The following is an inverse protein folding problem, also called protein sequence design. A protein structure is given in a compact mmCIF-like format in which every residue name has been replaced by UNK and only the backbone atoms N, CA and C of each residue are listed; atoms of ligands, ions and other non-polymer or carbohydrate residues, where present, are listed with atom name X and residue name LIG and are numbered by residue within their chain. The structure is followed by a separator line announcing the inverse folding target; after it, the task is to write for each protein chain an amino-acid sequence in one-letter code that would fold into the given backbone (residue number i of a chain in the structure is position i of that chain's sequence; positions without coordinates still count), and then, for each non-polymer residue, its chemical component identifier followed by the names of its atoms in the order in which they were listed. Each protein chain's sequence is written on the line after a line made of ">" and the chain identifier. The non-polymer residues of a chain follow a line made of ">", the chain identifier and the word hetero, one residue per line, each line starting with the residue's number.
data_IF_038184151408
#
_entry.id   IF_038184151408
#
_cell.length_a   1.000
_cell.length_b   1.000
_cell.length_c   1.000
_cell.angle_alpha   90.00
_cell.angle_beta   90.00
_cell.angle_gamma   90.00
#
_symmetry.space_group_name_H-M   'P 1'
#
loop_
_entity.id
_entity.type
_entity.pdbx_description
1 polymer ?
#
# COMPACT_ATOMS: atom_id res chain seq x y z
N UNK A 1 -104.80 -37.56 2.12
CA UNK A 1 -103.62 -37.06 3.11
C UNK A 1 -102.68 -36.36 2.24
N UNK A 2 -102.50 -35.47 2.84
CA UNK A 2 -101.34 -34.99 1.80
C UNK A 2 -99.64 -34.59 2.79
N UNK A 3 -98.95 -35.93 2.38
CA UNK A 3 -97.62 -36.06 2.53
C UNK A 3 -96.80 -34.50 2.13
N UNK A 4 -96.28 -34.05 3.30
CA UNK A 4 -95.00 -32.88 3.22
C UNK A 4 -93.80 -33.58 3.51
N UNK A 5 -92.60 -33.51 2.47
CA UNK A 5 -91.30 -33.90 1.94
C UNK A 5 -90.65 -32.80 2.47
N UNK A 6 -90.21 -32.66 3.73
CA UNK A 6 -88.96 -32.02 3.57
C UNK A 6 -86.98 -32.21 3.52
N UNK A 7 -87.06 -31.41 2.16
CA UNK A 7 -85.97 -31.24 2.06
C UNK A 7 -84.98 -31.02 3.33
N UNK A 8 -84.20 -31.90 3.28
CA UNK A 8 -82.83 -30.95 4.19
C UNK A 8 -81.28 -30.55 3.66
N UNK A 9 -82.08 -29.25 3.24
CA UNK A 9 -80.29 -28.69 2.49
C UNK A 9 -79.56 -29.10 3.59
N UNK A 10 -78.51 -29.75 3.40
CA UNK A 10 -77.34 -29.92 4.26
C UNK A 10 -76.18 -28.43 3.45
N UNK A 11 -76.07 -27.39 3.94
CA UNK A 11 -75.35 -26.51 3.73
C UNK A 11 -73.81 -27.18 3.98
N UNK A 12 -73.09 -27.09 2.96
CA UNK A 12 -71.36 -27.91 3.55
C UNK A 12 -71.39 -26.09 3.19
N UNK A 13 -70.27 -25.97 4.80
CA UNK A 13 -69.92 -24.76 4.84
C UNK A 13 -68.48 -24.91 4.40
N UNK A 14 -68.41 -24.35 2.82
CA UNK A 14 -67.24 -24.35 2.52
C UNK A 14 -66.35 -23.45 3.08
N UNK A 15 -65.39 -23.62 4.02
CA UNK A 15 -64.58 -23.27 4.80
C UNK A 15 -63.63 -21.95 3.65
N UNK A 16 -64.83 -20.87 3.71
CA UNK A 16 -63.37 -20.25 2.86
C UNK A 16 -61.98 -19.85 3.55
N UNK A 17 -60.78 -20.36 3.15
CA UNK A 17 -59.33 -19.82 3.01
C UNK A 17 -59.55 -18.43 2.92
N UNK A 18 -59.32 -18.14 4.46
CA UNK A 18 -58.75 -16.66 4.35
C UNK A 18 -57.97 -16.03 3.66
N UNK A 19 -58.74 -15.37 2.66
CA UNK A 19 -56.90 -15.00 1.74
C UNK A 19 -56.38 -13.94 2.20
N UNK A 20 -55.11 -14.63 2.73
CA UNK A 20 -54.10 -13.97 3.14
C UNK A 20 -53.68 -12.89 1.93
N UNK A 21 -53.15 -12.19 2.63
CA UNK A 21 -52.43 -10.49 1.39
C UNK A 21 -50.92 -11.39 1.31
N UNK A 22 -50.42 -11.11 0.00
CA UNK A 22 -48.88 -11.38 -0.33
C UNK A 22 -48.17 -10.60 0.41
N UNK A 23 -46.76 -10.63 0.15
CA UNK A 23 -45.72 -9.49 0.99
C UNK A 23 -45.45 -8.61 0.04
N UNK A 24 -45.76 -7.53 0.95
CA UNK A 24 -45.18 -6.24 0.14
C UNK A 24 -43.65 -5.76 1.33
N UNK A 25 -43.00 -4.97 0.52
CA UNK A 25 -41.80 -4.45 1.06
C UNK A 25 -42.47 -2.89 1.32
N UNK A 26 -42.43 -2.45 2.98
CA UNK A 26 -42.16 -0.93 2.78
C UNK A 26 -41.30 -0.52 3.31
N UNK A 27 -40.20 -1.16 4.07
CA UNK A 27 -38.48 -0.49 4.17
C UNK A 27 -37.65 -1.49 3.72
N UNK A 28 -37.01 -1.26 2.83
CA UNK A 28 -36.03 -1.89 2.03
C UNK A 28 -34.93 -2.60 3.03
N UNK A 29 -34.62 -4.28 2.54
CA UNK A 29 -33.37 -4.59 3.83
C UNK A 29 -32.32 -3.54 3.56
N UNK A 30 -31.73 -3.83 4.32
CA UNK A 30 -30.05 -3.11 4.88
C UNK A 30 -28.82 -3.86 4.84
N UNK A 31 -27.72 -3.99 4.43
CA UNK A 31 -26.14 -4.17 4.74
C UNK A 31 -25.41 -3.53 5.20
N UNK A 32 -25.23 -3.88 6.36
CA UNK A 32 -25.07 -3.28 7.53
C UNK A 32 -22.80 -4.03 8.10
N UNK A 33 -22.25 -3.61 8.33
CA UNK A 33 -20.93 -4.27 8.61
C UNK A 33 -19.88 -3.10 7.87
N UNK A 34 -18.49 -4.10 7.83
CA UNK A 34 -17.06 -3.29 7.67
C UNK A 34 -17.01 -3.74 6.27
N UNK A 35 -17.45 -2.86 5.50
CA UNK A 35 -17.62 -3.77 3.53
C UNK A 35 -15.37 -3.67 3.57
N UNK A 36 -14.86 -4.57 3.77
CA UNK A 36 -13.42 -5.35 3.82
C UNK A 36 -13.44 -6.85 3.91
N UNK A 37 -12.59 -6.56 2.63
CA UNK A 37 -12.15 -7.83 2.15
C UNK A 37 -11.72 -8.64 3.69
N UNK A 38 -12.67 -10.00 3.73
CA UNK A 38 -12.46 -11.07 5.07
C UNK A 38 -13.59 -10.45 6.22
N UNK A 39 -14.08 -9.36 6.39
CA UNK A 39 -15.03 -9.12 6.82
C UNK A 39 -16.25 -9.63 6.18
N UNK A 40 -17.41 -9.81 7.66
CA UNK A 40 -18.63 -10.11 7.54
C UNK A 40 -19.78 -9.21 7.72
N UNK A 41 -20.50 -9.31 6.42
CA UNK A 41 -21.75 -8.18 6.49
C UNK A 41 -22.83 -8.78 6.86
N UNK A 42 -23.96 -8.49 7.12
CA UNK A 42 -25.34 -8.80 7.61
C UNK A 42 -26.53 -8.09 6.78
N UNK A 43 -27.18 -8.49 6.29
CA UNK A 43 -28.30 -7.85 5.55
C UNK A 43 -29.26 -8.22 6.63
N UNK A 44 -29.83 -7.31 6.86
CA UNK A 44 -31.48 -7.02 7.58
C UNK A 44 -33.02 -7.61 6.68
N UNK A 45 -33.74 -8.04 6.78
CA UNK A 45 -34.88 -8.40 6.22
C UNK A 45 -35.54 -7.18 5.72
N UNK A 46 -35.50 -6.26 6.06
CA UNK A 46 -36.00 -5.03 5.93
C UNK A 46 -37.73 -5.14 6.35
N UNK A 47 -38.26 -4.36 6.18
CA UNK A 47 -40.00 -4.50 6.58
C UNK A 47 -41.02 -4.80 5.32
N UNK A 48 -42.04 -5.37 6.40
CA UNK A 48 -42.94 -6.07 4.91
C UNK A 48 -44.21 -6.30 5.56
N UNK A 49 -45.42 -6.12 4.69
CA UNK A 49 -46.36 -5.85 5.33
C UNK A 49 -47.16 -7.26 4.87
N UNK A 50 -48.66 -8.54 5.10
CA UNK A 50 -48.86 -9.48 4.47
C UNK A 50 -49.21 -10.41 5.32
N UNK A 51 -50.32 -11.34 5.43
CA UNK A 51 -50.31 -12.54 5.95
C UNK A 51 -51.01 -13.41 5.45
N UNK A 52 -50.76 -14.93 5.51
CA UNK A 52 -49.97 -15.19 7.30
C UNK A 52 -48.59 -14.83 7.48
N UNK A 53 -48.03 -15.29 8.47
CA UNK A 53 -46.78 -15.34 8.18
C UNK A 53 -45.51 -15.12 7.40
N UNK A 54 -44.46 -14.45 7.10
CA UNK A 54 -43.85 -14.35 6.29
C UNK A 54 -42.29 -14.85 6.61
N UNK A 55 -42.00 -15.78 5.44
CA UNK A 55 -40.27 -16.96 5.78
C UNK A 55 -39.81 -15.62 4.85
N UNK A 56 -38.20 -15.86 4.92
CA UNK A 56 -37.68 -14.93 3.88
C UNK A 56 -35.93 -15.55 3.72
N UNK A 57 -35.68 -15.51 2.25
CA UNK A 57 -34.69 -15.96 1.86
C UNK A 57 -34.03 -15.00 1.01
N UNK A 58 -32.31 -15.20 1.30
CA UNK A 58 -31.25 -14.11 1.00
C UNK A 58 -30.78 -14.80 -0.39
N UNK A 59 -30.40 -13.80 -1.40
CA UNK A 59 -29.14 -14.19 -2.15
C UNK A 59 -28.31 -13.25 -2.38
N UNK A 60 -27.05 -12.75 -1.96
CA UNK A 60 -26.20 -12.25 -2.26
C UNK A 60 -25.30 -12.44 -3.60
N UNK A 61 -25.30 -10.72 -4.31
CA UNK A 61 -24.74 -10.81 -5.72
C UNK A 61 -23.97 -9.91 -5.71
N UNK A 62 -22.80 -9.88 -6.98
CA UNK A 62 -21.72 -9.13 -7.02
C UNK A 62 -22.15 -8.47 -8.57
N UNK A 63 -22.65 -7.29 -8.71
CA UNK A 63 -22.33 -6.63 -10.23
C UNK A 63 -23.80 -7.14 -10.89
N UNK A 64 -24.77 -7.53 -9.65
CA UNK A 64 -26.69 -8.12 -10.25
C UNK A 64 -26.28 -9.11 -10.54
N UNK A 65 -25.33 -9.99 -10.58
CA UNK A 65 -25.14 -11.69 -10.76
C UNK A 65 -24.79 -12.39 -9.54
N UNK A 66 -25.91 -13.45 -9.09
CA UNK A 66 -25.99 -14.09 -8.19
C UNK A 66 -24.39 -14.58 -7.69
N UNK A 67 -24.16 -14.84 -6.17
CA UNK A 67 -22.92 -15.14 -5.80
C UNK A 67 -23.34 -16.69 -5.26
N UNK A 68 -23.05 -17.75 -5.79
CA UNK A 68 -23.04 -19.24 -5.71
C UNK A 68 -22.98 -19.67 -4.39
N UNK A 69 -23.84 -20.38 -3.56
CA UNK A 69 -24.24 -20.40 -2.30
C UNK A 69 -24.76 -19.49 -1.05
N UNK A 70 -24.13 -18.64 -1.55
CA UNK A 70 -24.23 -17.05 -0.71
C UNK A 70 -25.90 -16.75 0.03
N UNK A 71 -26.45 -17.64 0.47
CA UNK A 71 -28.18 -17.87 0.79
C UNK A 71 -28.49 -17.47 2.30
N UNK A 72 -27.30 -16.96 3.07
CA UNK A 72 -27.19 -16.65 4.13
C UNK A 72 -27.93 -14.83 4.83
N UNK A 73 -28.54 -15.05 5.48
CA UNK A 73 -28.35 -13.47 6.01
C UNK A 73 -26.93 -12.56 6.25
N UNK A 74 -25.91 -13.78 6.29
CA UNK A 74 -24.78 -13.15 6.89
C UNK A 74 -23.77 -13.76 5.61
N UNK A 75 -22.69 -12.47 4.70
CA UNK A 75 -21.99 -13.22 3.82
C UNK A 75 -20.48 -12.90 4.52
N UNK A 76 -19.59 -13.48 4.38
CA UNK A 76 -18.46 -12.64 4.31
C UNK A 76 -17.61 -12.69 2.93
N UNK A 77 -17.05 -11.22 3.17
CA UNK A 77 -16.49 -10.48 1.60
C UNK A 77 -14.98 -11.25 1.67
N UNK A 78 -15.18 -11.34 0.02
CA UNK A 78 -13.92 -12.78 -0.35
C UNK A 78 -13.22 -11.40 -1.73
N UNK A 79 -11.76 -12.03 -1.72
CA UNK A 79 -11.32 -10.73 -2.29
C UNK A 79 -11.85 -10.54 -4.03
N UNK A 80 -12.59 -11.24 -4.62
CA UNK A 80 -13.26 -11.26 -5.35
C UNK A 80 -14.65 -10.00 -5.77
N UNK A 81 -14.81 -9.63 -4.25
CA UNK A 81 -15.28 -8.66 -4.31
C UNK A 81 -15.02 -6.89 -4.04
N UNK A 82 -13.94 -7.43 -4.36
CA UNK A 82 -13.04 -5.67 -3.98
C UNK A 82 -13.72 -5.19 -5.16
N UNK A 83 -13.81 -3.46 -4.74
CA UNK A 83 -14.03 -2.62 -5.45
C UNK A 83 -15.50 -3.25 -6.74
N UNK A 84 -15.91 -4.22 -6.72
CA UNK A 84 -17.02 -4.56 -6.92
C UNK A 84 -18.44 -4.16 -6.13
N UNK A 85 -19.55 -4.11 -6.83
CA UNK A 85 -21.58 -3.27 -6.09
C UNK A 85 -21.42 -4.68 -5.54
N UNK A 86 -21.62 -5.01 -4.27
CA UNK A 86 -22.24 -5.96 -3.38
C UNK A 86 -23.90 -5.58 -3.07
N UNK A 87 -24.59 -6.20 -3.38
CA UNK A 87 -25.98 -6.27 -2.85
C UNK A 87 -26.31 -7.78 -2.31
N UNK A 88 -27.66 -7.63 -1.38
CA UNK A 88 -28.38 -8.52 -1.06
C UNK A 88 -29.72 -8.44 -1.55
N UNK A 89 -30.53 -9.70 -2.05
CA UNK A 89 -31.88 -9.80 -2.35
C UNK A 89 -32.72 -10.77 -0.84
N UNK A 90 -33.91 -9.99 -0.66
CA UNK A 90 -34.12 -10.81 0.29
C UNK A 90 -35.92 -11.09 -0.42
N UNK A 91 -35.95 -12.13 -0.64
CA UNK A 91 -37.53 -12.48 -0.90
C UNK A 91 -38.33 -12.96 0.10
N UNK A 92 -39.01 -12.35 0.66
CA UNK A 92 -40.52 -12.72 1.19
C UNK A 92 -41.36 -13.35 0.79
N UNK A 93 -41.80 -14.74 1.38
CA UNK A 93 -42.81 -15.43 0.83
C UNK A 93 -43.71 -15.83 1.76
N UNK A 94 -45.38 -16.03 1.61
CA UNK A 94 -46.39 -16.60 2.49
C UNK A 94 -47.50 -17.11 1.71
N UNK A 95 -48.15 -18.00 2.21
CA UNK A 95 -49.41 -18.97 1.35
C UNK A 95 -49.96 -17.77 0.46
N UNK A 96 -50.08 -16.46 0.15
CA UNK A 96 -50.27 -15.97 -0.44
C UNK A 96 -50.03 -15.91 -1.53
N UNK A 97 -48.31 -15.58 -1.88
CA UNK A 97 -47.58 -14.94 -3.25
C UNK A 97 -46.26 -14.90 -1.99
N UNK A 98 -45.02 -14.61 -3.15
CA UNK A 98 -43.59 -13.96 -2.71
C UNK A 98 -43.48 -12.51 -3.81
N UNK A 99 -42.56 -11.75 -2.78
CA UNK A 99 -42.15 -10.83 -3.05
C UNK A 99 -40.66 -10.37 -2.85
N UNK A 100 -39.94 -9.75 -3.37
CA UNK A 100 -38.09 -9.35 -3.27
C UNK A 100 -37.78 -7.67 -3.19
N UNK A 101 -37.12 -7.92 -2.17
CA UNK A 101 -36.70 -6.43 -2.97
C UNK A 101 -34.79 -6.78 -2.53
N UNK A 102 -34.21 -5.56 -2.85
CA UNK A 102 -32.66 -5.65 -2.37
C UNK A 102 -32.21 -4.51 -1.61
N UNK A 103 -31.27 -4.59 -1.21
CA UNK A 103 -30.64 -3.65 -0.12
C UNK A 103 -29.70 -2.68 -0.57
N UNK A 104 -29.06 -1.31 0.25
CA UNK A 104 -28.33 -0.88 -0.30
C UNK A 104 -26.82 -1.57 -0.82
N UNK A 105 -25.82 -0.98 -1.94
CA UNK A 105 -24.91 -1.67 -2.20
C UNK A 105 -24.11 -1.00 -1.56
N UNK A 106 -23.13 -1.85 -1.74
CA UNK A 106 -21.59 -1.26 -0.96
C UNK A 106 -20.68 -1.86 -1.89
N UNK A 107 -19.13 -1.31 -1.76
CA UNK A 107 -18.12 -1.32 -2.67
C UNK A 107 -16.73 -2.36 -1.32
N UNK A 108 -16.30 -3.47 -1.23
CA UNK A 108 -15.57 -3.44 -0.07
C UNK A 108 -14.36 -3.24 -0.80
N UNK A 109 -13.55 -2.81 0.37
CA UNK A 109 -11.59 -2.38 0.03
C UNK A 109 -11.46 -3.87 0.65
N UNK A 110 -9.80 -3.91 -0.18
CA UNK A 110 -9.10 -4.82 -0.07
C UNK A 110 -8.61 -4.95 1.36
N UNK A 111 -8.47 -6.07 2.17
CA UNK A 111 -7.42 -6.40 3.53
C UNK A 111 -6.62 -5.98 3.50
N UNK A 112 -6.09 -5.41 4.68
CA UNK A 112 -5.12 -4.41 5.26
C UNK A 112 -3.71 -5.86 5.55
N UNK A 113 -2.93 -5.34 5.05
CA UNK A 113 -1.89 -6.39 5.58
C UNK A 113 -1.21 -5.81 6.46
N UNK A 114 -0.61 -6.49 7.28
CA UNK A 114 -0.45 -6.64 8.90
C UNK A 114 0.40 -6.08 8.95
N UNK A 115 2.07 -5.65 7.93
CA UNK A 115 2.74 -4.71 7.96
C UNK A 115 2.68 -3.49 7.90
N UNK A 116 1.70 -3.55 6.82
CA UNK A 116 0.72 -2.18 6.36
C UNK A 116 0.03 -1.73 7.60
N UNK A 117 -0.85 -2.25 8.28
CA UNK A 117 -1.37 -2.37 9.19
C UNK A 117 -0.68 -1.42 11.00
N UNK A 118 0.65 -2.05 10.97
CA UNK A 118 1.12 -1.86 11.87
C UNK A 118 1.79 0.05 11.85
N UNK A 119 2.40 -0.38 10.40
CA UNK A 119 2.80 1.25 9.83
C UNK A 119 1.92 2.63 10.19
N UNK A 120 1.10 2.35 9.19
CA UNK A 120 -0.37 2.95 9.28
C UNK A 120 -0.96 3.60 10.82
N UNK A 121 -0.74 1.89 11.76
CA UNK A 121 -0.98 2.28 13.65
C UNK A 121 -0.06 3.43 13.82
N UNK A 122 1.17 2.90 14.09
CA UNK A 122 2.34 3.79 14.76
C UNK A 122 2.77 5.35 13.73
N UNK A 123 2.62 5.42 12.72
CA UNK A 123 2.91 6.99 12.25
C UNK A 123 1.65 7.40 12.36
N UNK A 124 0.52 7.35 12.64
CA UNK A 124 -1.20 8.10 12.78
C UNK A 124 -1.45 8.66 11.06
N UNK A 125 -1.28 7.34 10.38
CA UNK A 125 -1.74 7.90 9.10
C UNK A 125 -3.42 7.58 9.17
N UNK A 126 -4.25 8.88 9.22
CA UNK A 126 -5.59 9.04 9.29
C UNK A 126 -6.51 8.83 7.44
N UNK A 127 -5.61 9.41 6.60
CA UNK A 127 -6.22 9.46 5.36
C UNK A 127 -6.18 8.38 4.44
N UNK A 128 -7.26 7.83 4.36
CA UNK A 128 -7.78 6.21 3.80
C UNK A 128 -7.09 6.34 2.41
N UNK A 129 -6.87 7.03 1.42
CA UNK A 129 -5.68 7.18 -0.09
C UNK A 129 -4.43 7.20 0.49
N UNK A 130 -3.72 7.52 1.58
CA UNK A 130 -2.60 7.42 1.69
C UNK A 130 -2.26 5.48 2.44
N UNK A 131 -3.45 5.68 3.42
CA UNK A 131 -3.55 3.99 3.84
C UNK A 131 -3.91 2.64 2.75
N UNK A 132 -4.73 3.59 1.76
CA UNK A 132 -4.52 2.45 0.57
C UNK A 132 -3.38 2.30 -0.06
N UNK A 133 -2.65 3.52 -0.16
CA UNK A 133 -1.43 3.46 -1.56
C UNK A 133 -0.38 2.41 -0.87
N UNK A 134 0.06 2.81 1.16
CA UNK A 134 0.96 2.28 1.97
C UNK A 134 0.17 0.29 1.98
N UNK A 135 -0.52 0.40 1.93
CA UNK A 135 -1.43 -0.88 1.97
C UNK A 135 -0.98 -2.02 0.53
N UNK A 136 -0.91 -1.42 -0.87
CA UNK A 136 -0.82 -1.65 -2.34
C UNK A 136 1.02 -1.44 -2.37
N UNK A 137 1.85 -0.84 -1.60
CA UNK A 137 2.73 -0.65 -1.57
C UNK A 137 3.25 -2.24 -1.18
N UNK A 138 3.22 -2.35 0.14
CA UNK A 138 3.68 -3.68 1.27
C UNK A 138 3.36 -4.66 0.23
N UNK A 139 2.14 -5.27 0.07
CA UNK A 139 1.71 -6.46 -1.10
C UNK A 139 2.14 -6.49 -2.46
N UNK A 140 2.83 -5.21 -3.08
CA UNK A 140 3.55 -5.62 -4.30
C UNK A 140 4.75 -6.20 -3.98
N UNK A 141 5.41 -5.12 -3.33
CA UNK A 141 6.89 -5.25 -2.08
C UNK A 141 7.37 -6.86 -1.91
N UNK A 142 5.81 -7.62 -1.40
CA UNK A 142 5.97 -9.14 -1.13
C UNK A 142 5.54 -9.87 -2.53
N UNK A 143 4.60 -9.24 -2.79
CA UNK A 143 4.32 -10.31 -4.14
C UNK A 143 5.34 -10.56 -5.10
N UNK A 144 6.27 -9.25 -5.18
CA UNK A 144 7.84 -9.40 -6.30
C UNK A 144 8.78 -9.46 -5.44
N UNK A 145 8.80 -10.37 -4.16
CA UNK A 145 9.91 -10.97 -3.16
C UNK A 145 10.89 -9.76 -2.76
N UNK A 146 10.83 -8.22 -3.23
CA UNK A 146 11.45 -7.29 -2.82
C UNK A 146 11.52 -7.15 -1.15
N UNK A 147 10.09 -7.41 -0.79
CA UNK A 147 10.18 -7.18 0.65
C UNK A 147 11.31 -7.44 1.62
N UNK A 148 11.32 -8.90 1.29
CA UNK A 148 12.19 -9.62 2.41
C UNK A 148 13.78 -9.53 2.91
N UNK A 149 14.10 -8.46 1.61
CA UNK A 149 15.37 -8.06 1.14
C UNK A 149 16.00 -6.80 1.96
N UNK A 150 14.45 -6.17 2.07
CA UNK A 150 14.41 -4.98 2.75
C UNK A 150 15.02 -4.75 4.10
N UNK A 151 15.71 -4.18 4.68
CA UNK A 151 16.13 -3.63 6.20
C UNK A 151 15.22 -2.04 6.38
N UNK A 152 15.14 -1.28 5.34
CA UNK A 152 14.44 -0.02 5.73
C UNK A 152 13.84 0.50 4.37
N UNK A 153 12.54 0.79 4.64
CA UNK A 153 12.04 1.73 3.51
C UNK A 153 10.94 2.46 4.21
N UNK A 154 11.47 3.81 3.79
CA UNK A 154 10.32 5.07 4.39
C UNK A 154 9.77 5.51 2.66
N UNK A 155 8.81 5.71 3.52
CA UNK A 155 7.29 6.29 2.17
C UNK A 155 6.96 7.64 2.26
N UNK A 156 7.71 8.34 3.42
CA UNK A 156 7.67 9.94 3.66
C UNK A 156 6.01 10.04 3.77
N UNK A 157 5.07 9.66 4.47
CA UNK A 157 3.74 9.82 4.49
C UNK A 157 3.13 10.83 5.75
N UNK A 158 1.87 11.15 6.06
CA UNK A 158 1.17 11.59 6.90
C UNK A 158 1.77 13.64 7.34
N UNK A 159 2.71 13.48 6.37
CA UNK A 159 3.12 15.36 6.36
C UNK A 159 3.46 15.54 7.36
N UNK A 160 4.25 15.11 8.99
CA UNK A 160 4.83 15.42 10.06
C UNK A 160 6.11 14.56 9.86
N UNK A 161 7.06 15.62 10.64
CA UNK A 161 8.29 14.98 11.12
C UNK A 161 8.11 13.65 12.03
N UNK A 162 7.21 13.45 12.64
CA UNK A 162 6.62 12.32 13.28
C UNK A 162 6.10 11.05 12.43
N UNK A 163 5.51 11.39 11.71
CA UNK A 163 5.18 10.18 10.68
C UNK A 163 6.23 9.49 9.64
N UNK A 164 6.34 10.86 9.03
CA UNK A 164 7.82 10.64 8.00
C UNK A 164 9.08 9.83 8.27
N UNK A 165 9.16 9.87 9.90
CA UNK A 165 10.23 9.35 11.09
C UNK A 165 10.49 7.42 10.41
N UNK A 166 9.19 7.11 10.76
CA UNK A 166 8.59 5.79 11.29
C UNK A 166 9.11 4.56 9.53
N UNK A 167 10.23 3.36 9.92
CA UNK A 167 10.79 2.85 9.01
C UNK A 167 9.19 1.66 8.82
N UNK A 168 8.95 1.47 7.62
CA UNK A 168 7.80 0.84 7.08
C UNK A 168 7.99 -0.86 7.21
N UNK A 169 8.84 -1.06 7.06
CA UNK A 169 9.81 -2.54 7.22
C UNK A 169 9.40 -3.11 9.05
N UNK A 170 9.85 -2.44 9.76
CA UNK A 170 9.86 -2.47 11.09
C UNK A 170 9.90 -0.64 11.65
N UNK A 171 8.69 -0.26 12.36
CA UNK A 171 8.50 1.05 13.04
C UNK A 171 9.63 1.02 14.01
N UNK A 172 10.07 -0.34 15.00
CA UNK A 172 10.82 -0.01 15.93
C UNK A 172 12.00 0.35 15.97
N UNK A 173 12.71 0.39 14.33
CA UNK A 173 14.01 0.50 14.49
C UNK A 173 14.04 1.24 12.88
N UNK A 174 15.73 1.94 13.30
CA UNK A 174 15.69 2.89 11.70
C UNK A 174 14.86 3.94 11.64
N UNK A 175 14.02 4.28 12.44
CA UNK A 175 13.45 5.57 12.50
C UNK A 175 14.36 6.88 12.48
N UNK A 176 13.97 7.56 11.56
CA UNK A 176 14.94 9.16 11.23
C UNK A 176 14.49 9.80 12.68
N UNK A 177 15.65 10.58 12.58
CA UNK A 177 15.50 11.43 13.50
C UNK A 177 16.36 12.63 12.72
N UNK A 178 15.56 13.41 12.42
CA UNK A 178 15.23 15.08 11.98
C UNK A 178 16.27 15.99 12.47
N UNK A 179 16.79 16.52 11.74
CA UNK A 179 18.04 17.54 12.35
C UNK A 179 17.84 18.61 11.43
N UNK A 180 17.84 20.29 11.66
CA UNK A 180 18.20 21.51 10.84
C UNK A 180 16.35 21.14 10.11
N UNK A 181 16.48 22.31 9.16
CA UNK A 181 15.27 22.69 8.93
C UNK A 181 15.04 21.60 7.95
N UNK A 182 13.83 21.46 8.18
CA UNK A 182 13.30 20.75 7.04
C UNK A 182 11.41 21.23 6.63
N UNK A 183 10.91 21.12 5.78
CA UNK A 183 9.51 20.93 5.16
C UNK A 183 8.78 19.54 4.93
N UNK A 184 7.71 19.26 5.50
CA UNK A 184 6.84 18.18 5.62
C UNK A 184 5.88 18.49 4.96
N UNK A 185 5.45 17.74 4.27
CA UNK A 185 4.02 17.89 3.38
C UNK A 185 3.44 17.13 2.48
N UNK A 186 2.30 16.82 2.29
CA UNK A 186 1.94 15.76 1.38
C UNK A 186 2.77 14.99 -0.09
N UNK A 187 3.76 16.07 -0.48
CA UNK A 187 4.04 15.75 -1.10
C UNK A 187 5.41 15.00 -1.02
N UNK A 188 6.17 14.75 0.25
CA UNK A 188 7.46 14.28 1.26
C UNK A 188 7.69 15.17 1.83
N UNK A 189 8.86 14.80 1.89
CA UNK A 189 9.91 15.57 3.19
C UNK A 189 10.88 16.49 2.31
N UNK A 190 11.50 17.59 2.49
CA UNK A 190 12.08 18.60 1.83
C UNK A 190 13.60 19.01 2.62
N UNK A 191 14.68 19.30 2.63
CA UNK A 191 15.68 19.92 3.52
C UNK A 191 15.77 21.66 3.21
N UNK A 192 16.55 21.64 3.07
CA UNK A 192 16.67 23.42 3.28
C UNK A 192 18.35 23.95 2.96
N UNK A 193 18.88 22.80 2.38
CA UNK A 193 20.39 23.05 1.52
C UNK A 193 21.36 23.30 2.42
N UNK A 194 21.36 23.83 4.04
CA UNK A 194 22.35 24.28 4.21
C UNK A 194 22.44 23.26 5.59
N UNK A 195 21.88 22.80 6.44
CA UNK A 195 22.26 21.75 7.32
C UNK A 195 21.12 20.86 8.21
N UNK A 196 20.14 20.63 7.32
CA UNK A 196 18.98 19.98 7.10
C UNK A 196 19.95 18.10 6.84
N UNK A 197 19.43 16.87 7.87
CA UNK A 197 19.64 15.63 7.56
C UNK A 197 18.69 14.90 8.53
N UNK A 198 18.55 14.11 7.91
CA UNK A 198 18.13 12.19 8.19
C UNK A 198 18.95 11.67 8.91
N UNK A 199 19.44 11.45 10.18
CA UNK A 199 19.83 10.62 10.73
C UNK A 199 18.85 9.37 10.73
N UNK A 200 18.99 7.71 9.85
CA UNK A 200 18.43 6.60 10.18
C UNK A 200 18.29 5.79 11.21
N UNK A 201 19.80 6.19 11.65
CA UNK A 201 20.29 5.18 13.25
C UNK A 201 20.83 3.60 12.26
N UNK A 202 20.78 3.57 10.84
CA UNK A 202 21.09 2.58 9.93
C UNK A 202 22.98 2.82 9.82
N UNK A 203 23.39 1.41 10.03
CA UNK A 203 25.03 1.09 10.34
C UNK A 203 25.02 0.21 9.59
N UNK A 204 25.67 0.77 8.36
CA UNK A 204 26.29 -0.32 7.11
C UNK A 204 27.12 -1.46 8.01
N UNK A 205 27.76 -0.98 8.80
CA UNK A 205 29.10 -2.11 9.56
C UNK A 205 28.33 -3.51 9.97
N UNK A 206 26.75 -2.64 10.69
CA UNK A 206 26.36 -3.71 11.90
C UNK A 206 24.67 -4.42 11.19
N UNK A 207 24.36 -3.57 9.93
CA UNK A 207 23.49 -4.28 9.59
C UNK A 207 23.19 -4.38 7.70
N UNK A 208 24.57 -4.53 7.15
CA UNK A 208 25.05 -5.21 5.64
C UNK A 208 26.02 -6.31 6.17
N UNK A 209 25.86 -7.55 5.69
CA UNK A 209 26.65 -8.91 5.75
C UNK A 209 28.18 -8.68 5.11
N UNK A 210 27.86 -7.76 3.60
CA UNK A 210 28.91 -8.06 2.43
C UNK A 210 29.08 -6.64 2.07
N UNK A 211 30.12 -6.07 2.01
CA UNK A 211 30.33 -5.13 1.36
C UNK A 211 29.67 -4.90 -0.32
N UNK A 212 29.87 -5.80 -0.35
CA UNK A 212 29.63 -6.34 -2.21
C UNK A 212 28.24 -6.38 -2.42
N UNK A 213 27.39 -6.89 -1.42
CA UNK A 213 25.35 -7.30 -1.44
C UNK A 213 24.87 -6.15 -0.81
N UNK A 214 24.59 -5.20 -1.53
CA UNK A 214 22.98 -4.54 -0.86
C UNK A 214 22.72 -3.67 -2.22
N UNK A 215 21.10 -3.15 -1.82
CA UNK A 215 20.89 -1.91 -2.64
C UNK A 215 20.19 -0.84 -2.22
N UNK A 216 20.06 -0.03 -2.46
CA UNK A 216 19.37 1.81 -1.92
C UNK A 216 18.97 2.05 -3.13
N UNK A 217 17.51 2.63 -2.73
CA UNK A 217 16.65 3.43 -3.69
C UNK A 217 16.28 4.46 -3.07
N UNK A 218 15.43 5.37 -4.42
CA UNK A 218 14.98 6.60 -4.31
C UNK A 218 14.03 7.28 -5.01
N UNK A 219 13.12 7.72 -4.51
CA UNK A 219 12.37 8.75 -5.06
C UNK A 219 12.40 10.03 -5.37
N UNK A 220 12.49 11.24 -5.83
CA UNK A 220 12.81 12.75 -6.13
C UNK A 220 11.77 12.98 -6.64
N UNK A 221 10.86 14.25 -6.43
CA UNK A 221 9.56 14.68 -6.92
C UNK A 221 9.82 16.31 -6.96
N UNK A 222 10.64 16.63 -6.79
CA UNK A 222 11.14 18.09 -6.49
C UNK A 222 13.13 18.45 -6.45
N UNK A 223 13.38 18.86 -7.73
CA UNK A 223 15.11 19.45 -7.63
C UNK A 223 15.15 20.77 -7.69
N UNK A 224 16.18 20.88 -6.91
CA UNK A 224 16.71 22.45 -6.67
C UNK A 224 18.18 22.12 -7.19
N UNK A 225 18.84 22.27 -5.98
CA UNK A 225 20.95 22.67 -6.40
C UNK A 225 21.45 21.38 -5.33
N UNK A 226 22.49 20.20 -5.71
CA UNK A 226 22.48 19.08 -4.96
C UNK A 226 23.43 19.12 -4.07
N UNK A 227 23.83 18.10 -3.03
CA UNK A 227 24.79 17.55 -2.59
C UNK A 227 24.64 16.34 -2.78
N UNK A 228 24.57 15.47 -1.63
CA UNK A 228 24.34 14.07 -1.80
C UNK A 228 23.43 13.48 -0.69
N UNK A 229 22.32 12.79 -1.47
CA UNK A 229 20.97 12.24 -0.55
C UNK A 229 20.57 11.41 -0.45
N UNK A 230 21.75 10.47 -0.09
CA UNK A 230 21.19 9.84 0.59
C UNK A 230 22.52 8.83 0.68
N UNK A 231 23.17 8.99 1.86
CA UNK A 231 24.66 8.11 2.03
C UNK A 231 25.82 8.03 3.57
N UNK A 232 26.27 7.55 3.77
CA UNK A 232 27.78 7.41 5.06
C UNK A 232 28.91 7.33 4.36
N UNK A 233 30.10 7.84 4.51
CA UNK A 233 31.64 7.92 4.15
C UNK A 233 32.47 8.00 4.90
N UNK A 234 33.55 7.25 4.91
CA UNK A 234 34.74 7.26 5.76
C UNK A 234 36.10 7.50 5.42
N UNK A 235 35.99 8.17 3.94
CA UNK A 235 37.08 8.35 2.55
C UNK A 235 36.92 7.22 1.76
N UNK A 236 35.86 6.44 1.78
CA UNK A 236 35.75 5.25 1.22
C UNK A 236 34.47 4.66 0.13
N UNK A 237 33.77 6.02 0.65
CA UNK A 237 32.78 6.47 -0.13
C UNK A 237 31.52 5.39 -0.20
N UNK A 238 29.93 5.28 0.63
CA UNK A 238 28.84 4.92 -0.17
C UNK A 238 28.37 5.83 -0.13
N UNK A 239 27.42 6.65 -1.25
CA UNK A 239 26.36 7.51 -1.50
C UNK A 239 25.73 6.83 -2.32
N UNK A 240 24.28 7.66 -2.39
CA UNK A 240 23.61 7.51 -3.54
C UNK A 240 22.87 9.21 -3.82
N UNK A 241 23.76 9.74 -4.95
CA UNK A 241 23.60 10.96 -4.96
C UNK A 241 22.92 11.46 -6.24
N UNK A 242 21.56 11.97 -6.70
CA UNK A 242 20.92 12.18 -7.74
C UNK A 242 21.47 14.19 -8.27
N UNK A 243 22.18 14.21 -9.30
CA UNK A 243 21.91 15.04 -9.58
C UNK A 243 23.38 15.99 -8.57
N UNK A 244 23.88 15.35 -8.01
CA UNK A 244 25.25 16.13 -7.19
C UNK A 244 26.40 17.61 -7.75
N UNK A 245 26.27 18.43 -7.14
CA UNK A 245 27.28 19.32 -7.38
C UNK A 245 28.91 18.50 -7.12
N UNK A 246 29.13 17.06 -6.51
CA UNK A 246 30.32 16.87 -6.88
C UNK A 246 30.53 15.74 -8.04
N UNK A 247 29.53 16.14 -9.06
CA UNK A 247 29.25 15.10 -10.27
C UNK A 247 29.04 15.70 -11.38
N UNK A 248 28.83 17.56 -11.02
CA UNK A 248 28.20 18.12 -12.23
C UNK A 248 27.43 17.68 -12.57
N UNK A 249 25.77 17.77 -12.12
CA UNK A 249 24.41 17.18 -12.87
C UNK A 249 24.79 15.86 -13.08
N UNK A 250 25.19 14.89 -12.82
CA UNK A 250 25.43 13.57 -12.80
C UNK A 250 24.92 12.46 -11.62
N UNK A 251 23.98 11.81 -11.61
CA UNK A 251 23.64 10.64 -10.97
C UNK A 251 25.09 9.84 -10.31
N UNK A 252 25.29 9.35 -8.89
CA UNK A 252 26.45 8.57 -8.93
C UNK A 252 26.05 8.01 -7.58
N UNK A 253 26.82 6.25 -7.25
CA UNK A 253 26.30 5.95 -6.75
C UNK A 253 27.91 5.12 -5.99
N UNK A 254 27.94 4.79 -4.70
CA UNK A 254 29.18 3.86 -4.26
C UNK A 254 30.39 4.05 -4.93
N UNK A 255 30.85 5.62 -4.32
CA UNK A 255 32.25 5.52 -3.66
C UNK A 255 33.35 6.62 -4.62
N UNK A 256 34.31 6.87 -4.43
CA UNK A 256 35.16 7.88 -5.05
C UNK A 256 35.68 8.05 -7.05
N UNK A 257 35.42 9.41 -6.92
CA UNK A 257 35.64 9.88 -8.30
C UNK A 257 35.94 9.31 -9.49
N UNK A 258 35.61 8.28 -9.88
CA UNK A 258 35.24 7.46 -11.28
C UNK A 258 34.46 6.48 -11.60
N UNK A 259 33.37 6.59 -10.47
CA UNK A 259 32.18 5.21 -10.50
C UNK A 259 30.90 5.66 -10.77
N UNK A 260 30.46 5.09 -11.76
CA UNK A 260 29.07 5.03 -12.13
C UNK A 260 28.06 6.16 -12.33
N UNK A 261 28.94 7.04 -12.93
CA UNK A 261 28.36 8.32 -12.79
C UNK A 261 27.31 8.82 -14.46
N UNK A 262 25.42 9.02 -14.41
CA UNK A 262 24.62 9.09 -15.42
C UNK A 262 24.01 10.67 -15.54
N UNK A 263 24.64 11.25 -16.96
CA UNK A 263 24.53 12.40 -16.61
C UNK A 263 22.70 12.27 -16.47
N UNK A 264 22.07 12.86 -15.87
CA UNK A 264 20.61 13.25 -15.66
C UNK A 264 20.31 15.12 -14.94
N UNK A 265 19.64 15.74 -16.32
CA UNK A 265 19.50 17.10 -16.11
C UNK A 265 18.44 17.60 -14.82
N UNK A 266 17.34 16.46 -15.11
CA UNK A 266 16.07 16.56 -14.25
C UNK A 266 16.25 16.44 -12.57
N UNK A 267 17.24 15.57 -12.54
CA UNK A 267 17.41 15.30 -10.98
C UNK A 267 15.99 14.50 -10.25
N UNK A 268 14.99 14.14 -11.27
CA UNK A 268 13.88 13.96 -10.63
C UNK A 268 12.90 12.53 -11.03
N UNK A 269 12.40 11.49 -10.51
CA UNK A 269 12.51 10.19 -10.80
C UNK A 269 12.70 8.88 -10.17
N UNK A 270 12.60 8.00 -10.16
CA UNK A 270 13.12 6.78 -9.17
C UNK A 270 14.47 6.28 -9.70
N UNK A 271 15.56 5.85 -8.24
CA UNK A 271 16.74 5.83 -8.42
C UNK A 271 16.97 4.23 -8.24
N UNK A 272 17.51 3.15 -8.48
CA UNK A 272 17.95 2.29 -7.59
C UNK A 272 19.40 1.67 -8.04
N UNK A 273 20.28 2.12 -6.96
CA UNK A 273 21.77 1.11 -7.37
C UNK A 273 22.15 0.29 -6.18
N UNK A 274 22.67 -0.82 -7.17
CA UNK A 274 22.37 -1.67 -6.94
C UNK A 274 24.21 -2.18 -6.71
N UNK A 275 24.86 -2.75 -5.49
CA UNK A 275 25.86 -3.60 -5.52
C UNK A 275 26.05 -5.01 -5.67
N UNK A 276 26.86 -5.74 -6.46
CA UNK A 276 27.20 -6.67 -6.63
C UNK A 276 28.48 -7.68 -6.31
N UNK A 277 28.59 -8.84 -6.54
CA UNK A 277 29.82 -9.56 -6.23
C UNK A 277 30.39 -9.26 -7.71
N UNK A 278 31.45 -9.17 -8.10
CA UNK A 278 32.05 -9.59 -9.35
C UNK A 278 32.99 -10.99 -9.13
N UNK A 279 32.86 -11.71 -10.40
CA UNK A 279 33.72 -13.27 -10.51
C UNK A 279 35.16 -12.65 -10.03
N UNK A 280 35.77 -11.36 -10.39
CA UNK A 280 37.26 -10.90 -10.03
C UNK A 280 36.98 -11.16 -8.63
N UNK A 281 37.65 -11.60 -7.63
CA UNK A 281 37.88 -11.39 -5.93
C UNK A 281 38.35 -10.15 -5.60
N UNK A 282 38.16 -9.26 -4.45
CA UNK A 282 38.21 -7.99 -4.45
C UNK A 282 37.59 -6.73 -5.02
N UNK A 283 37.15 -7.07 -5.79
CA UNK A 283 35.85 -5.79 -6.53
C UNK A 283 34.19 -6.60 -6.83
N UNK A 284 33.52 -5.55 -6.75
CA UNK A 284 32.61 -5.15 -6.99
C UNK A 284 31.46 -4.58 -8.31
N UNK A 285 30.46 -4.76 -8.76
CA UNK A 285 30.05 -4.58 -9.81
C UNK A 285 29.17 -3.56 -8.64
N UNK A 286 28.79 -2.52 -9.80
CA UNK A 286 27.55 -1.59 -9.30
C UNK A 286 26.80 -1.22 -10.76
N UNK A 287 25.52 -1.16 -10.27
CA UNK A 287 24.51 -0.88 -11.21
C UNK A 287 23.64 0.51 -10.90
N UNK A 288 23.63 1.48 -11.88
CA UNK A 288 22.60 2.47 -11.33
C UNK A 288 21.23 2.19 -12.50
N UNK A 289 19.96 2.34 -11.82
CA UNK A 289 18.78 2.57 -12.57
C UNK A 289 18.26 3.63 -12.38
N UNK A 290 17.56 4.52 -13.69
CA UNK A 290 16.61 5.15 -13.62
C UNK A 290 15.36 4.63 -13.99
N UNK A 291 14.43 4.83 -13.24
CA UNK A 291 12.51 4.25 -13.69
C UNK A 291 13.13 3.14 -14.37
N UNK A 292 13.61 2.02 -13.39
CA UNK A 292 13.37 0.91 -13.81
C UNK A 292 14.80 -0.01 -14.69
N UNK A 293 15.09 0.85 -16.06
CA UNK A 293 16.21 0.70 -16.61
C UNK A 293 17.67 1.16 -16.10
N UNK A 294 18.68 -0.18 -16.58
CA UNK A 294 20.00 0.26 -16.06
C UNK A 294 20.26 1.28 -16.99
N UNK A 295 20.81 2.31 -16.58
CA UNK A 295 21.63 3.32 -16.83
C UNK A 295 23.31 3.49 -17.29
N UNK A 296 23.53 2.40 -15.81
CA UNK A 296 25.49 2.72 -15.59
C UNK A 296 25.41 0.80 -14.70
N UNK A 297 26.97 0.65 -15.59
CA UNK A 297 27.57 -0.64 -15.00
C UNK A 297 28.66 -0.05 -14.65
N UNK A 298 29.49 -0.30 -13.32
CA UNK A 298 30.55 0.05 -13.36
C UNK A 298 31.47 -0.87 -12.29
N UNK A 299 32.13 -1.12 -12.28
CA UNK A 299 33.40 -2.81 -11.41
C UNK A 299 33.98 -1.54 -10.80
N UNK A 300 34.50 -1.69 -9.34
CA UNK A 300 35.77 -0.58 -8.19
C UNK A 300 35.69 -2.45 -7.60
N UNK A 301 37.30 -1.87 -7.11
CA UNK A 301 37.64 -2.78 -5.76
C UNK A 301 36.45 -2.99 -4.49
N UNK A 302 36.70 -3.77 -3.97
CA UNK A 302 35.57 -4.09 -2.70
C UNK A 302 36.42 -3.08 -1.55
N UNK A 303 35.17 -2.52 -0.96
CA UNK A 303 35.92 -1.36 0.19
C UNK A 303 35.68 -2.24 1.29
N UNK A 304 35.96 -1.13 2.38
CA UNK A 304 35.01 -1.93 4.01
C UNK A 304 33.50 -1.12 3.92
N UNK A 305 33.09 -1.82 5.24
CA UNK A 305 31.65 -1.21 5.27
C UNK A 305 31.90 -0.42 6.50
N UNK A 306 31.13 0.80 6.08
CA UNK A 306 31.43 1.96 7.17
C UNK A 306 30.54 1.74 8.41
N UNK A 307 31.54 2.53 9.64
CA UNK A 307 31.01 1.91 10.59
C UNK A 307 30.09 3.86 10.88
N UNK A 308 28.95 3.85 10.63
CA UNK A 308 28.24 5.37 10.98
C UNK A 308 27.25 4.87 10.04
N UNK A 309 26.16 6.00 10.71
CA UNK A 309 24.85 5.99 10.16
C UNK A 309 24.55 6.84 8.51
N UNK A 310 23.58 5.68 8.02
CA UNK A 310 23.04 6.80 6.53
C UNK A 310 22.33 7.86 6.92
N UNK A 311 22.74 8.95 6.25
CA UNK A 311 22.16 10.28 5.93
C UNK A 311 21.01 10.10 5.08
N UNK A 312 19.45 11.01 5.28
CA UNK A 312 18.66 11.46 4.29
C UNK A 312 19.68 12.96 3.89
N UNK A 313 19.59 13.06 2.52
CA UNK A 313 19.46 14.60 2.44
C UNK A 313 20.91 15.27 2.73
N UNK A 314 21.56 14.52 2.78
CA UNK A 314 23.21 14.77 3.42
C UNK A 314 24.11 13.41 4.00
N UNK A 315 25.64 13.78 3.42
CA UNK A 315 26.49 12.69 3.66
C UNK A 315 26.69 13.01 5.45
N UNK A 316 26.90 11.68 5.70
CA UNK A 316 27.41 11.45 6.88
C UNK A 316 28.92 10.85 6.75
N UNK A 317 29.88 11.93 7.05
CA UNK A 317 31.57 11.64 7.44
C UNK A 317 31.87 11.74 8.96
N UNK A 318 31.83 10.67 9.35
CA UNK A 318 32.74 10.45 10.57
C UNK A 318 31.42 11.12 11.52
N UNK A 319 29.85 10.72 11.77
CA UNK A 319 29.42 11.54 12.36
C UNK A 319 29.10 12.73 12.11
N UNK A 320 29.96 13.78 11.23
CA UNK A 320 29.91 15.23 11.17
C UNK A 320 28.62 15.00 9.72
N UNK A 321 27.96 16.06 9.65
CA UNK A 321 26.97 16.22 8.23
C UNK A 321 28.04 17.12 7.10
N UNK A 322 27.91 16.49 5.71
CA UNK A 322 29.04 16.49 4.72
C UNK A 322 28.03 16.89 3.93
N UNK A 323 27.60 17.86 2.81
CA UNK A 323 26.66 17.93 1.80
C UNK A 323 25.71 18.05 1.81
N UNK A 324 24.69 18.87 2.80
CA UNK A 324 22.90 18.85 3.06
C UNK A 324 22.60 19.32 1.42
N UNK A 325 21.43 18.67 0.89
CA UNK A 325 20.32 19.11 -0.45
C UNK A 325 19.25 19.72 0.03
N UNK A 326 18.70 20.24 -0.73
CA UNK A 326 17.11 20.73 -0.40
C UNK A 326 16.03 19.99 -1.45
N UNK A 327 16.45 19.17 -1.76
CA UNK A 327 15.98 18.00 -2.82
C UNK A 327 14.21 17.67 -1.87
N UNK A 328 13.71 17.29 -2.37
CA UNK A 328 12.62 17.02 -2.32
C UNK A 328 12.28 15.28 -1.80
N UNK A 329 12.10 14.59 -1.17
CA UNK A 329 12.40 13.39 -1.25
C UNK A 329 10.52 12.75 -0.74
N UNK A 330 10.16 11.98 -1.72
CA UNK A 330 9.14 10.89 -1.29
C UNK A 330 8.65 9.68 -1.01
N UNK A 331 9.99 8.94 -1.36
CA UNK A 331 10.75 7.71 -1.14
C UNK A 331 12.04 7.45 -0.77
N UNK A 332 12.47 6.29 0.10
CA UNK A 332 13.78 5.79 0.29
C UNK A 332 13.71 4.59 0.85
N UNK A 333 14.87 3.84 0.11
CA UNK A 333 15.03 2.22 1.04
C UNK A 333 16.50 1.82 0.67
N UNK A 334 16.72 1.20 1.91
CA UNK A 334 17.83 0.01 2.02
C UNK A 334 17.51 -1.24 1.77
N UNK A 335 18.50 -2.48 1.37
CA UNK A 335 17.69 -3.76 0.97
C UNK A 335 19.39 -4.08 1.12
N UNK A 336 19.33 -5.10 2.44
CA UNK A 336 20.43 -6.28 2.97
C UNK A 336 20.97 -7.23 1.65
N UNK A 337 20.51 -6.87 0.44
CA UNK A 337 20.97 -7.73 -0.28
C UNK A 337 21.17 -6.83 -2.15
N UNK A 338 20.99 -7.74 -2.83
CA UNK A 338 21.48 -7.22 -4.27
C UNK A 338 20.18 -7.52 -5.04
N UNK A 339 19.52 -6.40 -5.57
CA UNK A 339 18.16 -6.51 -6.30
C UNK A 339 18.85 -6.64 -7.74
N UNK A 340 18.20 -8.02 -8.43
CA UNK A 340 18.06 -8.54 -9.45
C UNK A 340 17.76 -7.17 -10.33
N UNK A 341 18.20 -7.41 -11.73
CA UNK A 341 17.44 -6.16 -12.89
C UNK A 341 15.61 -6.54 -12.74
N UNK A 342 14.96 -7.47 -12.56
CA UNK A 342 14.10 -8.03 -12.30
C UNK A 342 13.02 -6.71 -11.31
N UNK A 343 14.02 -7.28 -9.72
CA UNK A 343 13.06 -6.84 -8.93
C UNK A 343 13.27 -5.39 -8.45
N UNK A 344 14.58 -4.83 -9.31
CA UNK A 344 14.73 -3.58 -9.40
C UNK A 344 13.80 -2.94 -10.27
N UNK A 345 12.90 -3.50 -12.08
CA UNK A 345 12.29 -2.77 -12.00
C UNK A 345 10.55 -3.46 -11.45
N UNK A 346 10.39 -4.20 -10.28
CA UNK A 346 9.01 -4.45 -10.19
C UNK A 346 9.12 -3.23 -8.77
N UNK A 347 10.35 -2.96 -8.31
CA UNK A 347 10.43 -2.28 -6.84
C UNK A 347 10.22 -0.81 -7.59
N UNK A 348 10.94 -0.31 -8.76
CA UNK A 348 9.98 1.07 -9.35
C UNK A 348 8.28 1.04 -9.71
N UNK A 349 7.66 -0.03 -10.37
CA UNK A 349 6.77 -0.87 -10.82
C UNK A 349 5.62 -0.36 -9.31
N UNK A 350 5.82 -0.74 -8.17
CA UNK A 350 5.32 -0.73 -6.84
C UNK A 350 5.34 0.97 -6.42
N UNK A 351 6.63 1.44 -6.16
CA UNK A 351 6.67 2.65 -5.65
C UNK A 351 6.57 3.85 -7.29
N UNK A 352 6.27 3.60 -8.41
CA UNK A 352 5.22 4.58 -8.67
C UNK A 352 3.89 4.44 -8.89
N UNK A 353 3.57 3.36 -8.74
CA UNK A 353 1.97 2.74 -8.30
C UNK A 353 1.77 3.90 -6.69
N UNK A 354 2.54 3.30 -6.22
CA UNK A 354 2.26 4.11 -4.62
C UNK A 354 2.39 5.67 -4.99
N UNK A 355 3.02 6.11 -6.17
CA UNK A 355 3.19 8.02 -6.01
C UNK A 355 2.37 8.05 -6.89
N UNK A 356 2.16 7.72 -7.75
CA UNK A 356 0.32 7.69 -8.68
C UNK A 356 -0.95 7.84 -7.63
N UNK A 357 -0.72 6.95 -6.86
CA UNK A 357 -2.38 6.90 -5.54
C UNK A 357 -2.22 8.05 -4.77
N UNK A 358 -1.25 8.30 -4.62
CA UNK A 358 -0.76 9.87 -3.63
C UNK A 358 -0.28 11.42 -4.34
N UNK A 359 -0.78 11.34 -6.13
CA UNK A 359 -0.72 12.36 -7.05
C UNK A 359 0.68 12.71 -6.19
N UNK A 360 1.84 12.10 -6.55
CA UNK A 360 3.21 12.45 -6.68
C UNK A 360 4.21 12.18 -7.53
N UNK A 361 3.81 12.15 -8.55
CA UNK A 361 4.44 11.97 -9.76
C UNK A 361 5.80 13.15 -10.06
N UNK A 362 6.76 12.36 -10.65
CA UNK A 362 7.78 13.23 -11.30
C UNK A 362 7.95 13.17 -12.91
#
# INVERSE_FOLDING_TARGET
>A
MIGYSISMFTATHGLLAEGGTPPVNTVAPAITGTAQEGQTVTCSTGTWTGTPTITFAYQWKRNGSNIGSATNSTYVLVTADVSQSITCQVTATNGAGSASATSNTIAPIAAVDPDAQTFITAAAITDPTQQTAINTLVVDLKGYGVWTKASMIHPYVGGTSTSTSYNLKNTAQFQISWVGGWTWNANGVKGNGVNSYGNTGFNFSTQITSVDIFSAALYTNLYTTGGVDFGADNNSNWYLAVKSSVFGSNVGAFAAATVGTYADTTGLGFYTAVKRTNPTPGFSNNDIYKNGSLVVTSTKSSGTLFNGNVYIGGLNRNGALLLSTNIRYAFSAIFNDSLTATEAANLRTAVQAFQTTLGRQA
#
